data_IF_079539900951
#
_entry.id   IF_079539900951
#
_cell.length_a   1.000
_cell.length_b   1.000
_cell.length_c   1.000
_cell.angle_alpha   90.00
_cell.angle_beta   90.00
_cell.angle_gamma   90.00
#
_symmetry.space_group_name_H-M   'P 1'
#
loop_
_entity.id
_entity.type
_entity.pdbx_description
1 polymer ?
#
# COMPACT_ATOMS: atom_id res chain seq x y z
N UNK A 1 -32.60 8.86 6.05
CA UNK A 1 -32.75 9.74 7.23
C UNK A 1 -31.49 9.74 8.06
N UNK A 2 -30.10 10.50 7.99
CA UNK A 2 -28.96 10.26 8.86
C UNK A 2 -29.44 10.72 10.32
N UNK A 3 -28.55 9.75 11.01
CA UNK A 3 -28.64 9.85 12.80
C UNK A 3 -29.15 11.29 13.45
N UNK A 4 -27.90 12.29 12.80
CA UNK A 4 -28.30 13.86 13.26
C UNK A 4 -29.98 14.40 12.87
N UNK A 5 -30.54 14.08 11.54
CA UNK A 5 -31.69 14.33 11.17
C UNK A 5 -32.63 14.02 11.92
N UNK A 6 -32.76 12.43 12.28
CA UNK A 6 -33.32 11.76 13.44
C UNK A 6 -33.02 12.78 14.62
N UNK A 7 -31.92 12.40 15.21
CA UNK A 7 -32.07 13.14 16.24
C UNK A 7 -32.43 14.89 16.47
N UNK A 8 -32.37 15.51 15.79
CA UNK A 8 -32.49 16.96 15.81
C UNK A 8 -34.41 16.72 15.57
N UNK A 9 -35.07 16.05 14.57
CA UNK A 9 -36.55 16.03 14.97
C UNK A 9 -36.75 15.73 16.39
N UNK A 10 -36.39 14.52 16.44
CA UNK A 10 -36.35 13.84 17.67
C UNK A 10 -36.14 14.65 19.27
N UNK A 11 -35.35 15.73 19.68
CA UNK A 11 -35.04 16.73 20.32
C UNK A 11 -36.07 18.16 19.94
N UNK A 12 -35.99 18.37 18.87
CA UNK A 12 -37.53 19.44 18.81
C UNK A 12 -38.69 18.28 19.24
N UNK A 13 -39.27 17.80 18.88
CA UNK A 13 -40.35 17.13 19.24
C UNK A 13 -40.43 17.13 20.92
N UNK A 14 -39.52 16.94 21.86
CA UNK A 14 -39.31 17.24 23.26
C UNK A 14 -39.19 18.79 23.76
N UNK A 15 -39.04 20.22 22.71
CA UNK A 15 -38.88 20.73 22.81
C UNK A 15 -37.32 21.72 23.04
N UNK A 16 -36.59 20.72 23.14
CA UNK A 16 -35.24 20.87 23.48
C UNK A 16 -34.72 20.79 21.95
N UNK A 17 -33.93 22.60 22.07
CA UNK A 17 -33.24 23.05 20.84
C UNK A 17 -31.87 21.93 19.72
N UNK A 18 -32.72 20.95 18.73
CA UNK A 18 -32.16 19.79 18.36
C UNK A 18 -30.61 20.29 17.83
N UNK A 19 -30.38 21.68 17.27
CA UNK A 19 -28.86 22.41 16.96
C UNK A 19 -27.90 22.38 17.65
N UNK A 20 -28.44 22.58 19.06
CA UNK A 20 -27.25 22.48 19.98
C UNK A 20 -26.98 21.56 20.72
N UNK A 21 -28.09 20.79 21.23
CA UNK A 21 -28.09 19.53 21.77
C UNK A 21 -27.76 18.34 21.13
N UNK A 22 -28.40 18.54 19.34
CA UNK A 22 -27.75 17.21 18.40
C UNK A 22 -26.46 16.76 18.49
N UNK A 23 -25.74 18.20 18.12
CA UNK A 23 -23.86 17.69 18.01
C UNK A 23 -23.35 17.28 19.08
N UNK A 24 -24.00 17.99 20.77
CA UNK A 24 -23.34 17.54 21.56
C UNK A 24 -23.94 15.98 22.21
N UNK A 25 -25.21 15.52 22.12
CA UNK A 25 -25.72 13.98 21.97
C UNK A 25 -24.46 13.10 21.00
N UNK A 26 -24.41 13.91 19.81
CA UNK A 26 -23.74 12.84 18.48
C UNK A 26 -21.99 12.89 18.66
N UNK A 27 -22.09 13.74 20.33
CA UNK A 27 -20.67 13.41 20.17
C UNK A 27 -20.21 12.80 21.42
N UNK A 28 -21.36 12.29 22.05
CA UNK A 28 -21.20 11.77 23.14
C UNK A 28 -21.53 10.52 22.93
N UNK A 29 -22.45 9.68 21.64
CA UNK A 29 -22.37 8.79 21.34
C UNK A 29 -21.21 8.26 20.24
N UNK A 30 -20.92 9.22 19.67
CA UNK A 30 -19.83 8.84 18.50
C UNK A 30 -18.09 8.40 19.20
N UNK A 31 -17.74 9.00 20.58
CA UNK A 31 -17.04 8.65 21.80
C UNK A 31 -16.80 7.43 21.41
N UNK A 32 -15.46 6.58 20.75
CA UNK A 32 -15.07 5.67 21.20
C UNK A 32 -14.98 4.47 21.96
N UNK A 33 -14.41 5.70 23.47
CA UNK A 33 -13.85 5.13 24.57
C UNK A 33 -14.36 4.47 25.43
N UNK A 34 -15.91 4.51 25.76
CA UNK A 34 -16.57 4.36 26.67
C UNK A 34 -17.47 2.62 25.67
N UNK A 35 -18.75 2.42 26.85
CA UNK A 35 -19.70 1.87 26.12
C UNK A 35 -20.49 1.70 25.74
N UNK A 36 -21.25 1.30 24.60
CA UNK A 36 -22.69 2.68 23.55
C UNK A 36 -23.54 2.27 24.37
N UNK A 37 -23.58 1.66 25.19
CA UNK A 37 -24.84 1.93 26.40
C UNK A 37 -24.66 2.73 27.57
N UNK A 38 -23.42 2.68 27.75
CA UNK A 38 -23.19 3.79 29.03
C UNK A 38 -23.01 5.04 28.24
N UNK A 39 -22.41 5.48 27.27
CA UNK A 39 -22.79 6.78 26.36
C UNK A 39 -24.19 7.31 26.01
N UNK A 40 -25.07 6.28 25.00
CA UNK A 40 -26.35 6.06 25.28
C UNK A 40 -27.25 6.71 26.81
N UNK A 41 -26.61 6.10 27.97
CA UNK A 41 -27.08 6.50 29.01
C UNK A 41 -26.91 8.03 29.36
N UNK A 42 -25.72 8.70 29.13
CA UNK A 42 -25.11 10.12 29.75
C UNK A 42 -25.36 10.82 28.74
N UNK A 43 -25.85 10.53 27.39
CA UNK A 43 -26.44 11.46 26.73
C UNK A 43 -27.70 11.68 26.91
N UNK A 44 -28.50 10.91 27.27
CA UNK A 44 -29.88 11.13 28.01
C UNK A 44 -29.95 11.42 29.37
N UNK A 45 -29.00 11.34 30.38
CA UNK A 45 -29.01 11.78 31.68
C UNK A 45 -28.77 13.99 31.24
N UNK A 46 -27.71 14.03 29.95
CA UNK A 46 -27.73 15.42 30.25
C UNK A 46 -28.99 15.85 29.46
N UNK A 47 -29.62 15.21 28.78
CA UNK A 47 -31.24 16.07 27.76
C UNK A 47 -32.40 16.13 29.57
N UNK A 48 -31.51 14.79 30.16
CA UNK A 48 -32.82 15.14 31.55
C UNK A 48 -32.11 16.60 32.29
N UNK A 49 -31.28 16.64 32.20
CA UNK A 49 -30.98 18.03 32.72
C UNK A 49 -31.26 19.56 32.19
N UNK A 50 -32.37 19.15 31.03
CA UNK A 50 -32.75 20.63 30.53
C UNK A 50 -34.19 20.40 30.25
N UNK A 51 -35.11 19.28 30.24
CA UNK A 51 -36.10 19.13 30.06
C UNK A 51 -36.85 19.90 31.94
N UNK A 52 -38.14 19.82 31.78
CA UNK A 52 -38.63 20.18 33.12
C UNK A 52 -39.65 19.08 33.39
N UNK A 53 -40.05 18.13 32.26
CA UNK A 53 -40.82 17.22 32.22
C UNK A 53 -40.01 15.81 31.49
N UNK A 54 -39.36 14.42 32.23
CA UNK A 54 -38.93 13.46 31.75
C UNK A 54 -39.34 12.65 31.46
N UNK A 55 -40.81 12.26 31.16
CA UNK A 55 -42.05 11.22 30.79
C UNK A 55 -41.60 11.23 29.09
N UNK A 56 -40.83 12.33 28.62
CA UNK A 56 -40.55 12.05 26.71
C UNK A 56 -39.22 11.33 26.92
N UNK A 57 -38.09 11.07 28.07
CA UNK A 57 -36.99 10.68 27.52
C UNK A 57 -36.77 9.86 28.18
N UNK A 58 -38.15 9.08 28.47
CA UNK A 58 -38.16 7.32 28.75
C UNK A 58 -38.28 5.95 27.76
N UNK A 59 -36.88 5.45 27.38
CA UNK A 59 -36.27 4.59 26.13
C UNK A 59 -35.77 5.22 25.02
N UNK A 60 -35.13 6.73 25.39
CA UNK A 60 -34.69 7.34 24.10
C UNK A 60 -33.23 6.82 24.29
N UNK A 61 -32.66 6.39 25.22
CA UNK A 61 -31.20 5.76 25.09
C UNK A 61 -31.42 4.67 24.15
N UNK A 62 -32.18 3.48 24.53
CA UNK A 62 -32.77 2.70 23.67
C UNK A 62 -32.78 3.01 22.07
N UNK A 63 -33.56 3.90 21.77
CA UNK A 63 -34.03 4.31 20.61
C UNK A 63 -32.56 5.03 19.97
N UNK A 64 -31.82 5.70 20.71
CA UNK A 64 -30.58 6.45 20.40
C UNK A 64 -29.55 5.51 19.84
N UNK A 65 -29.08 4.26 20.52
CA UNK A 65 -28.86 2.84 20.01
C UNK A 65 -29.39 2.05 18.99
N UNK A 66 -30.39 2.05 19.10
CA UNK A 66 -30.72 1.74 17.74
C UNK A 66 -30.27 2.34 16.23
N UNK A 67 -30.60 3.76 16.87
CA UNK A 67 -30.41 4.62 15.51
C UNK A 67 -28.67 4.71 14.85
N UNK A 68 -28.32 4.63 16.24
CA UNK A 68 -27.10 4.29 16.16
C UNK A 68 -25.94 3.34 14.97
N UNK A 69 -26.27 2.25 15.95
CA UNK A 69 -26.28 0.79 15.08
C UNK A 69 -26.82 0.61 14.14
N UNK A 70 -27.79 1.09 13.52
CA UNK A 70 -28.69 1.11 12.46
C UNK A 70 -27.42 2.25 11.07
N UNK A 71 -27.05 3.24 11.73
CA UNK A 71 -26.24 3.73 11.07
C UNK A 71 -24.80 3.32 10.27
N UNK A 72 -24.29 2.82 11.63
CA UNK A 72 -22.98 1.92 11.69
C UNK A 72 -22.92 1.11 10.62
N UNK A 73 -23.93 -0.13 10.98
CA UNK A 73 -24.46 -1.08 10.16
C UNK A 73 -24.65 -0.82 8.41
N UNK A 74 -25.41 0.27 7.84
CA UNK A 74 -25.24 1.24 7.02
C UNK A 74 -23.50 1.54 6.14
N UNK A 75 -22.98 2.01 7.06
CA UNK A 75 -21.79 2.53 6.94
C UNK A 75 -20.61 1.40 6.67
N UNK A 76 -20.86 0.37 7.37
CA UNK A 76 -20.22 -0.52 6.84
C UNK A 76 -20.55 -1.91 5.79
N UNK A 77 -21.57 -1.63 5.75
CA UNK A 77 -22.22 -2.22 4.30
C UNK A 77 -21.75 -1.79 3.05
N UNK A 78 -21.44 -0.31 3.06
CA UNK A 78 -21.52 0.33 1.76
C UNK A 78 -20.42 0.22 1.64
N UNK A 79 -19.05 0.77 3.31
CA UNK A 79 -17.60 0.69 2.65
C UNK A 79 -17.56 -1.03 1.98
N UNK A 80 -17.76 -2.26 3.17
CA UNK A 80 -18.03 -3.68 1.71
C UNK A 80 -17.81 -3.55 0.23
N UNK A 81 -19.35 -3.24 -0.11
CA UNK A 81 -19.23 -2.92 -1.31
C UNK A 81 -18.69 -1.93 -2.02
N UNK A 82 -18.05 -1.07 -1.40
CA UNK A 82 -17.06 -0.28 -2.27
C UNK A 82 -15.41 -1.24 -2.04
N UNK A 83 -15.34 -1.52 -1.36
CA UNK A 83 -14.18 -2.21 -1.42
C UNK A 83 -14.00 -3.77 -2.38
N UNK A 84 -15.34 -4.42 -2.95
CA UNK A 84 -15.73 -5.23 -3.30
C UNK A 84 -15.40 -4.69 -4.91
N UNK A 85 -16.01 -3.39 -5.23
CA UNK A 85 -15.78 -2.98 -6.53
C UNK A 85 -14.50 -2.01 -6.72
N UNK A 86 -13.68 -1.88 -5.87
CA UNK A 86 -12.37 -2.05 -6.15
C UNK A 86 -11.57 -3.20 -6.48
N UNK A 87 -11.35 -4.11 -5.47
CA UNK A 87 -11.08 -5.23 -6.01
C UNK A 87 -11.45 -5.97 -7.07
N UNK A 88 -12.84 -5.72 -7.86
CA UNK A 88 -13.00 -5.78 -8.94
C UNK A 88 -12.26 -5.40 -10.50
N UNK A 89 -12.35 -3.75 -10.35
CA UNK A 89 -11.61 -3.17 -11.06
C UNK A 89 -10.51 -3.40 -11.01
N UNK A 90 -9.39 -3.32 -9.63
CA UNK A 90 -7.93 -3.85 -9.40
C UNK A 90 -7.89 -5.17 -10.78
N UNK A 91 -8.65 -5.96 -10.83
CA UNK A 91 -8.58 -7.69 -11.18
C UNK A 91 -8.83 -7.35 -12.67
N UNK A 92 -9.65 -6.37 -13.03
CA UNK A 92 -9.75 -6.24 -14.89
C UNK A 92 -8.78 -5.49 -14.94
N UNK A 93 -7.83 -4.92 -14.38
CA UNK A 93 -6.94 -3.76 -14.61
C UNK A 93 -5.45 -4.88 -15.19
N UNK A 94 -5.56 -5.40 -13.83
CA UNK A 94 -4.50 -6.62 -13.94
C UNK A 94 -4.00 -7.78 -15.23
N UNK A 95 -5.73 -7.87 -15.58
CA UNK A 95 -6.16 -8.95 -16.71
C UNK A 95 -6.22 -8.15 -18.01
N UNK A 96 -6.27 -6.90 -18.15
CA UNK A 96 -5.91 -6.15 -19.28
C UNK A 96 -4.54 -5.79 -19.43
N UNK A 97 -4.00 -5.84 -18.37
CA UNK A 97 -2.39 -5.69 -18.62
C UNK A 97 -1.62 -7.14 -18.63
N UNK A 98 -2.32 -8.12 -18.29
CA UNK A 98 -1.56 -9.31 -18.79
C UNK A 98 -1.40 -9.41 -19.79
N UNK A 99 -2.62 -9.62 -20.89
CA UNK A 99 -3.01 -9.57 -21.99
C UNK A 99 -2.13 -8.58 -22.91
N UNK A 100 -1.72 -7.45 -22.42
CA UNK A 100 -0.99 -6.27 -23.47
C UNK A 100 0.62 -6.95 -23.36
N UNK A 101 0.99 -7.61 -22.16
CA UNK A 101 2.20 -8.49 -22.34
C UNK A 101 2.25 -9.36 -23.09
N UNK A 102 1.22 -10.20 -23.01
CA UNK A 102 1.47 -11.49 -24.33
C UNK A 102 1.05 -11.15 -25.55
N UNK A 103 0.54 -9.90 -25.72
CA UNK A 103 0.54 -9.44 -27.22
C UNK A 103 1.88 -9.18 -27.20
N UNK A 104 2.77 -7.88 -26.30
CA UNK A 104 4.14 -7.82 -26.90
C UNK A 104 4.68 -8.91 -27.39
N UNK A 105 5.13 -9.74 -26.05
CA UNK A 105 5.55 -10.94 -26.51
C UNK A 105 5.38 -11.71 -27.53
N UNK A 106 4.25 -11.67 -28.34
CA UNK A 106 4.00 -12.57 -29.46
C UNK A 106 4.95 -11.68 -30.48
N UNK A 107 4.40 -10.04 -30.55
CA UNK A 107 4.73 -9.19 -31.44
C UNK A 107 6.53 -9.28 -31.55
N UNK A 108 7.23 -9.75 -30.63
CA UNK A 108 8.99 -10.02 -30.23
C UNK A 108 8.88 -11.24 -30.92
N UNK A 109 8.36 -11.82 -30.65
CA UNK A 109 8.43 -13.28 -30.56
C UNK A 109 8.75 -13.17 -32.60
N UNK A 110 7.63 -12.72 -33.19
CA UNK A 110 7.30 -12.60 -34.39
C UNK A 110 8.48 -11.61 -35.30
N UNK A 111 8.86 -10.36 -34.53
CA UNK A 111 10.26 -9.99 -34.83
C UNK A 111 11.49 -10.36 -34.99
N UNK A 112 11.76 -11.57 -33.84
CA UNK A 112 12.63 -12.60 -33.62
C UNK A 112 12.59 -13.44 -34.84
N UNK A 113 11.39 -14.01 -35.18
CA UNK A 113 11.50 -15.21 -35.74
C UNK A 113 11.60 -14.57 -37.52
N UNK A 114 11.07 -12.95 -37.80
CA UNK A 114 11.71 -12.39 -39.13
C UNK A 114 12.86 -12.10 -39.23
N UNK A 115 14.05 -12.14 -37.91
CA UNK A 115 15.32 -11.84 -38.09
C UNK A 115 15.86 -12.77 -37.99
N UNK A 116 15.40 -14.01 -38.04
CA UNK A 116 16.14 -15.48 -38.50
C UNK A 116 15.97 -15.50 -39.72
N UNK A 117 14.53 -14.96 -40.54
CA UNK A 117 14.59 -15.66 -41.60
C UNK A 117 14.97 -14.62 -42.70
N UNK A 118 15.96 -13.14 -42.25
CA UNK A 118 16.42 -12.44 -43.30
C UNK A 118 17.88 -12.86 -44.05
N UNK A 119 18.00 -12.67 -45.33
CA UNK A 119 18.90 -12.93 -46.09
C UNK A 119 19.65 -12.25 -45.96
N UNK A 120 21.35 -12.29 -46.51
CA UNK A 120 22.53 -11.52 -46.15
C UNK A 120 22.94 -10.80 -46.51
N UNK A 121 22.07 -10.13 -47.69
CA UNK A 121 22.17 -8.64 -48.03
C UNK A 121 21.44 -7.88 -47.41
N UNK A 122 20.06 -8.68 -46.46
CA UNK A 122 19.28 -7.76 -46.08
C UNK A 122 19.58 -7.20 -44.75
N UNK A 123 20.15 -8.39 -44.00
CA UNK A 123 20.88 -8.39 -42.95
C UNK A 123 22.45 -6.98 -42.90
N UNK A 124 22.68 -6.75 -44.22
CA UNK A 124 24.42 -5.92 -44.38
C UNK A 124 23.30 -4.63 -44.32
N UNK A 125 22.20 -4.21 -45.17
CA UNK A 125 21.61 -2.96 -45.23
C UNK A 125 21.15 -2.64 -43.84
N UNK A 126 20.72 -3.78 -43.13
CA UNK A 126 20.21 -3.45 -41.66
C UNK A 126 21.24 -3.03 -40.87
N UNK A 127 22.34 -3.49 -41.11
CA UNK A 127 23.36 -2.93 -40.32
C UNK A 127 24.02 -1.63 -40.92
N UNK A 128 24.22 -1.43 -42.11
CA UNK A 128 24.38 -0.06 -42.72
C UNK A 128 23.63 0.89 -42.09
N UNK A 129 22.36 1.09 -42.33
CA UNK A 129 21.05 1.98 -41.76
C UNK A 129 21.27 2.39 -39.96
N UNK A 130 21.74 0.68 -39.24
CA UNK A 130 21.88 0.93 -37.84
C UNK A 130 23.13 1.62 -37.36
N UNK A 131 23.63 1.56 -38.37
CA UNK A 131 25.13 1.80 -38.43
C UNK A 131 25.34 3.55 -38.35
N UNK A 132 24.60 3.91 -39.66
CA UNK A 132 24.16 5.15 -40.28
C UNK A 132 23.66 6.39 -39.14
N UNK A 133 22.31 5.36 -38.83
CA UNK A 133 21.07 6.59 -38.09
C UNK A 133 21.05 5.75 -36.70
N UNK A 134 21.16 4.52 -36.59
CA UNK A 134 21.66 4.24 -34.81
C UNK A 134 22.52 4.75 -34.16
N UNK A 135 22.68 5.51 -33.07
CA UNK A 135 23.29 6.10 -32.37
C UNK A 135 24.79 4.72 -32.21
N UNK A 136 25.83 5.24 -32.80
CA UNK A 136 26.96 4.17 -32.80
C UNK A 136 27.16 4.01 -31.13
N UNK A 137 26.92 2.48 -31.28
CA UNK A 137 28.06 2.59 -29.64
C UNK A 137 29.40 1.81 -30.48
N UNK A 138 30.26 2.33 -30.27
CA UNK A 138 31.56 2.35 -30.98
C UNK A 138 32.47 1.23 -30.84
N UNK A 139 31.74 0.10 -30.83
CA UNK A 139 32.52 -1.39 -30.25
C UNK A 139 31.90 -2.29 -31.36
N UNK A 140 32.87 -2.25 -32.20
CA UNK A 140 33.50 -3.97 -33.27
C UNK A 140 33.89 -4.96 -32.70
N UNK A 141 33.65 -5.91 -32.84
CA UNK A 141 34.10 -6.94 -32.56
C UNK A 141 35.64 -7.21 -33.58
N UNK A 142 36.46 -7.81 -32.83
CA UNK A 142 38.12 -8.37 -33.69
C UNK A 142 37.53 -9.62 -34.17
N UNK A 143 38.29 -10.17 -35.36
CA UNK A 143 38.46 -11.32 -35.77
C UNK A 143 38.74 -12.31 -34.69
N UNK A 144 38.66 -12.68 -33.43
CA UNK A 144 38.69 -13.07 -32.37
C UNK A 144 37.22 -13.22 -32.14
N UNK A 145 36.55 -12.34 -31.86
CA UNK A 145 34.98 -12.43 -31.66
C UNK A 145 34.85 -11.38 -30.19
N UNK A 146 36.32 -10.79 -29.87
CA UNK A 146 36.37 -9.29 -28.55
C UNK A 146 35.67 -8.10 -29.02
N UNK A 147 35.14 -7.55 -28.10
CA UNK A 147 34.33 -6.23 -27.89
C UNK A 147 35.57 -5.22 -28.38
N UNK A 148 35.78 -4.67 -28.96
CA UNK A 148 36.81 -3.32 -28.78
C UNK A 148 36.13 -1.73 -28.77
N UNK A 149 36.00 -1.19 -28.00
CA UNK A 149 35.82 0.28 -28.07
C UNK A 149 36.71 0.93 -28.14
N UNK A 150 36.17 2.08 -29.27
CA UNK A 150 37.58 2.93 -29.69
C UNK A 150 36.66 3.86 -29.10
N UNK A 151 37.68 4.23 -27.90
CA UNK A 151 37.74 5.77 -27.30
C UNK A 151 37.54 7.26 -28.44
N UNK A 152 36.48 7.34 -28.80
CA UNK A 152 36.36 8.67 -30.02
C UNK A 152 37.06 9.85 -28.79
N UNK A 153 37.98 10.62 -30.04
CA UNK A 153 38.88 11.65 -29.10
C UNK A 153 37.47 12.63 -29.29
N UNK A 154 37.22 13.49 -28.12
CA UNK A 154 36.49 14.02 -27.78
C UNK A 154 36.53 15.52 -28.43
N UNK A 155 35.43 16.09 -29.86
CA UNK A 155 35.79 16.86 -30.25
C UNK A 155 34.87 17.48 -29.59
N UNK A 156 35.15 19.26 -28.59
CA UNK A 156 34.41 19.73 -28.03
C UNK A 156 33.25 20.29 -29.12
N UNK A 157 32.31 19.94 -29.14
CA UNK A 157 31.29 20.34 -29.85
C UNK A 157 30.16 21.13 -28.82
N UNK A 158 29.71 22.17 -27.86
CA UNK A 158 28.62 22.94 -27.25
C UNK A 158 27.63 22.88 -27.97
N UNK A 159 26.86 21.46 -27.62
CA UNK A 159 25.54 21.52 -27.58
C UNK A 159 24.77 20.83 -26.31
N UNK A 160 23.40 21.58 -26.58
CA UNK A 160 23.02 20.93 -25.00
C UNK A 160 22.89 19.77 -24.71
N UNK A 161 23.39 19.78 -23.30
CA UNK A 161 23.75 18.14 -22.86
C UNK A 161 22.30 17.79 -22.55
N UNK A 162 21.94 16.41 -23.03
CA UNK A 162 21.24 15.37 -22.85
C UNK A 162 21.00 15.17 -21.51
N UNK A 163 20.05 15.67 -21.13
CA UNK A 163 19.77 15.44 -19.20
C UNK A 163 19.17 13.88 -18.76
N UNK A 164 18.51 13.47 -19.95
CA UNK A 164 17.57 12.15 -20.15
C UNK A 164 18.42 11.06 -19.63
N UNK A 165 19.68 11.00 -20.53
CA UNK A 165 20.93 9.98 -20.23
C UNK A 165 21.33 9.72 -19.28
N UNK A 166 21.51 10.80 -18.00
CA UNK A 166 22.12 10.82 -16.76
C UNK A 166 21.16 10.95 -16.06
N UNK A 167 20.04 11.19 -16.27
CA UNK A 167 18.76 10.89 -15.10
C UNK A 167 18.50 9.47 -15.37
N UNK A 168 18.35 8.47 -16.75
CA UNK A 168 18.42 7.20 -16.94
C UNK A 168 19.63 6.03 -16.30
N UNK A 169 20.99 6.83 -15.80
CA UNK A 169 21.66 5.71 -15.64
C UNK A 169 21.61 6.19 -13.65
N UNK A 170 21.15 7.47 -13.28
CA UNK A 170 20.88 7.40 -11.56
C UNK A 170 19.94 7.34 -11.14
N UNK A 171 18.60 7.13 -12.08
CA UNK A 171 17.52 5.77 -11.97
C UNK A 171 17.57 3.98 -11.97
N UNK A 172 18.43 3.85 -12.71
CA UNK A 172 18.89 2.39 -12.92
C UNK A 172 20.12 2.37 -11.54
N UNK A 173 20.83 3.01 -11.29
CA UNK A 173 21.68 3.00 -9.94
C UNK A 173 20.76 3.11 -8.80
N UNK A 174 20.09 4.14 -8.10
CA UNK A 174 19.20 4.23 -7.03
C UNK A 174 18.19 3.26 -6.68
N UNK A 175 18.00 2.28 -8.05
CA UNK A 175 16.91 0.87 -8.02
C UNK A 175 17.92 0.19 -7.69
N UNK A 176 18.91 -0.29 -7.87
CA UNK A 176 20.44 -1.06 -7.61
C UNK A 176 20.15 -1.03 -5.98
N UNK A 177 20.92 0.08 -6.08
CA UNK A 177 21.41 0.69 -4.42
C UNK A 177 20.33 0.67 -3.62
N UNK A 178 19.10 0.64 -3.60
CA UNK A 178 17.93 0.70 -3.09
C UNK A 178 17.80 -1.03 -2.59
N UNK A 179 17.60 -1.83 -3.75
CA UNK A 179 17.92 -3.21 -3.71
C UNK A 179 18.64 -3.93 -2.60
N UNK A 180 19.76 -3.08 -2.75
CA UNK A 180 21.38 -3.43 -1.75
C UNK A 180 20.68 -3.49 -0.23
N UNK A 181 20.37 -2.11 -0.20
CA UNK A 181 19.70 -1.75 1.16
C UNK A 181 19.11 -2.43 1.50
N UNK A 182 17.81 -2.49 0.90
CA UNK A 182 16.78 -3.81 1.31
C UNK A 182 17.27 -5.27 1.93
N UNK A 183 18.00 -6.11 0.85
CA UNK A 183 18.51 -6.99 0.99
C UNK A 183 19.55 -7.21 1.94
N UNK A 184 20.69 -5.81 2.55
CA UNK A 184 21.70 -6.28 3.37
C UNK A 184 20.62 -5.89 4.95
N UNK A 185 19.66 -4.71 4.85
CA UNK A 185 18.53 -4.65 6.49
C UNK A 185 17.84 -6.05 6.48
N UNK A 186 17.39 -6.80 5.26
CA UNK A 186 16.87 -8.32 5.76
C UNK A 186 17.87 -8.99 6.39
N UNK A 187 19.40 -9.07 5.80
CA UNK A 187 20.55 -9.92 6.91
C UNK A 187 20.67 -9.62 7.71
N UNK A 188 20.51 -8.40 8.22
CA UNK A 188 21.07 -8.25 9.23
C UNK A 188 19.84 -8.27 10.70
N UNK A 189 18.31 -8.23 9.87
CA UNK A 189 17.24 -8.42 10.87
C UNK A 189 16.96 -9.82 11.35
N UNK A 190 17.62 -10.56 9.83
CA UNK A 190 17.58 -12.12 10.78
C UNK A 190 18.76 -12.80 10.86
N UNK A 191 19.48 -11.94 11.21
CA UNK A 191 21.52 -12.47 12.19
C UNK A 191 20.85 -11.94 13.31
N UNK A 192 19.69 -10.64 13.60
CA UNK A 192 19.78 -10.72 14.65
C UNK A 192 18.28 -11.16 15.57
N UNK A 193 17.35 -11.71 14.57
CA UNK A 193 16.42 -12.61 15.04
C UNK A 193 17.34 -14.18 15.30
N UNK A 194 18.51 -14.46 14.89
CA UNK A 194 18.30 -15.85 15.13
C UNK A 194 19.97 -15.65 16.19
N UNK A 195 20.39 -14.80 16.92
CA UNK A 195 20.78 -14.35 17.72
C UNK A 195 20.46 -14.03 19.18
N UNK A 196 19.06 -13.29 18.74
CA UNK A 196 17.88 -13.57 19.81
C UNK A 196 16.94 -14.61 19.95
N UNK A 197 16.99 -15.65 19.43
CA UNK A 197 17.00 -16.97 19.65
C UNK A 197 17.78 -18.03 20.49
N UNK A 198 19.30 -17.85 19.81
CA UNK A 198 20.19 -18.46 20.80
C UNK A 198 20.65 -18.39 22.02
N UNK A 199 20.35 -16.85 22.53
CA UNK A 199 20.52 -16.23 23.86
C UNK A 199 19.12 -16.81 24.23
N UNK A 200 18.10 -16.70 24.01
CA UNK A 200 16.99 -17.38 24.74
C UNK A 200 17.08 -19.13 25.04
N UNK A 201 17.45 -19.35 24.26
CA UNK A 201 17.73 -21.30 24.23
C UNK A 201 18.85 -21.39 25.52
N UNK A 202 19.68 -20.63 25.26
CA UNK A 202 20.93 -20.23 26.39
C UNK A 202 20.68 -20.21 27.91
N UNK A 203 19.92 -19.02 28.54
CA UNK A 203 19.09 -18.83 29.11
C UNK A 203 18.15 -19.55 29.51
N UNK A 204 17.54 -19.91 28.93
CA UNK A 204 16.30 -21.61 29.00
C UNK A 204 17.35 -22.97 29.82
N UNK A 205 18.58 -23.05 28.91
CA UNK A 205 19.34 -24.06 29.98
C UNK A 205 20.02 -23.82 30.59
N UNK A 206 20.64 -22.43 30.69
CA UNK A 206 21.12 -22.14 32.93
C UNK A 206 20.13 -22.26 33.54
N UNK A 207 18.47 -21.70 33.10
CA UNK A 207 17.66 -21.90 34.51
C UNK A 207 17.42 -23.56 34.48
N UNK A 208 17.37 -24.77 33.72
CA UNK A 208 16.83 -25.83 33.32
C UNK A 208 18.09 -26.17 34.79
N UNK A 209 19.21 -26.16 34.39
CA UNK A 209 20.55 -26.58 34.89
C UNK A 209 20.49 -26.30 36.08
N UNK A 210 20.24 -25.04 36.79
CA UNK A 210 19.92 -24.65 38.30
C UNK A 210 18.94 -25.13 39.21
N UNK A 211 17.92 -25.67 38.66
CA UNK A 211 16.97 -26.27 38.82
C UNK A 211 16.86 -27.96 39.21
N UNK A 212 17.85 -28.30 38.82
CA UNK A 212 18.33 -29.83 38.91
C UNK A 212 19.28 -30.08 39.69
N UNK A 213 20.36 -28.88 39.87
CA UNK A 213 21.33 -28.73 41.02
C UNK A 213 20.56 -28.67 42.46
N UNK A 214 19.22 -28.33 42.84
CA UNK A 214 18.76 -27.86 43.38
C UNK A 214 17.62 -28.85 44.27
N UNK A 215 17.38 -29.87 43.41
CA UNK A 215 16.36 -30.95 43.55
C UNK A 215 17.33 -32.31 43.19
N UNK A 216 18.74 -32.58 43.50
CA UNK A 216 19.34 -33.02 43.68
C UNK A 216 20.55 -33.20 44.94
N UNK A 217 20.07 -32.07 45.39
CA UNK A 217 21.17 -31.56 46.78
C UNK A 217 19.81 -31.21 48.06
N UNK A 218 18.91 -32.32 48.39
CA UNK A 218 17.74 -32.23 49.10
C UNK A 218 17.95 -33.85 49.65
#
# INVERSE_FOLDING_TARGET
MTFDDWLCKRLDELAIDGEVYGEYVRGIVADEDTDLDERCQTAVDVLRAVVEDDAGLAGLDAQIKAKWLEQEDAAAKKAAQSLEQAKLELEEKKKAELKLVEENERKEAEKAQARQHMTREEMLQREKILNEYGAADSSFLDEDGNVIVRETKKTEESGPVNTNKTQAKEHQQAIRDKMKKEHDSKVKRDKELLEADRLRKEKAKRRTQKKEKQRGAG
#
